data_IF_861114689189
#
_entry.id   IF_861114689189
#
_cell.length_a   1.000
_cell.length_b   1.000
_cell.length_c   1.000
_cell.angle_alpha   90.00
_cell.angle_beta   90.00
_cell.angle_gamma   90.00
#
_symmetry.space_group_name_H-M   'P 1'
#
loop_
_entity.id
_entity.type
_entity.pdbx_description
1 polymer ?
#
# COMPACT_ATOMS: atom_id res chain seq x y z
N UNK A 1 -17.26 2.21 13.71
CA UNK A 1 -18.11 1.55 12.74
C UNK A 1 -17.05 0.82 11.37
N UNK A 2 -15.94 1.50 11.12
CA UNK A 2 -15.05 0.12 10.54
C UNK A 2 -14.44 -0.83 11.11
N UNK A 3 -14.10 -0.65 12.34
CA UNK A 3 -13.42 -1.64 12.99
C UNK A 3 -14.69 -2.76 13.70
N UNK A 4 -15.70 -2.28 13.92
CA UNK A 4 -16.76 -3.49 14.19
C UNK A 4 -17.25 -4.46 13.25
N UNK A 5 -16.85 -4.07 11.90
CA UNK A 5 -16.72 -5.41 11.04
C UNK A 5 -16.10 -6.23 11.09
N UNK A 6 -14.81 -5.77 11.39
CA UNK A 6 -13.32 -6.85 11.65
C UNK A 6 -14.01 -7.61 12.51
N UNK A 7 -13.82 -6.46 14.09
CA UNK A 7 -13.97 -7.59 14.91
C UNK A 7 -15.05 -8.52 14.91
N UNK A 8 -16.54 -8.40 14.27
CA UNK A 8 -17.40 -9.55 14.21
C UNK A 8 -16.99 -10.64 13.02
N UNK A 9 -15.92 -10.17 12.11
CA UNK A 9 -15.32 -11.63 11.57
C UNK A 9 -14.64 -12.05 12.31
N UNK A 10 -13.77 -11.82 13.27
CA UNK A 10 -12.66 -11.93 14.16
C UNK A 10 -14.17 -12.94 15.21
N UNK A 11 -14.87 -12.58 15.35
CA UNK A 11 -15.51 -13.39 16.52
C UNK A 11 -16.26 -14.59 16.02
N UNK A 12 -16.36 -14.48 14.63
CA UNK A 12 -16.76 -15.38 13.44
C UNK A 12 -15.75 -17.21 13.44
N UNK A 13 -14.27 -16.58 14.15
CA UNK A 13 -13.37 -17.37 13.98
C UNK A 13 -12.60 -17.50 12.61
N UNK A 14 -12.58 -16.14 12.10
CA UNK A 14 -11.58 -15.94 11.29
C UNK A 14 -10.13 -15.72 12.19
N UNK A 15 -9.19 -16.72 11.86
CA UNK A 15 -7.75 -16.75 12.13
C UNK A 15 -7.22 -15.16 11.82
N UNK A 16 -7.38 -14.50 10.92
CA UNK A 16 -6.93 -12.88 10.38
C UNK A 16 -7.66 -12.35 9.65
N UNK A 17 -7.92 -11.41 9.71
CA UNK A 17 -8.74 -10.21 8.76
C UNK A 17 -8.17 -8.72 8.41
N UNK A 18 -7.67 -9.19 6.91
CA UNK A 18 -7.13 -8.11 6.03
C UNK A 18 -8.28 -6.85 6.02
N UNK A 19 -7.54 -5.69 5.77
CA UNK A 19 -8.30 -4.54 6.07
C UNK A 19 -7.60 -3.63 5.23
N UNK A 20 -8.39 -3.48 3.54
CA UNK A 20 -7.70 -2.93 2.31
C UNK A 20 -8.21 -1.45 2.27
N UNK A 21 -7.59 -1.05 1.47
CA UNK A 21 -6.82 0.23 1.01
C UNK A 21 -6.39 1.06 1.71
N UNK A 22 -5.27 0.46 2.67
CA UNK A 22 -4.27 1.38 3.82
C UNK A 22 -3.06 1.93 2.74
N UNK A 23 -3.31 3.25 2.62
CA UNK A 23 -2.02 3.97 1.66
C UNK A 23 -1.25 4.53 2.86
N UNK A 24 0.06 4.23 1.96
CA UNK A 24 1.12 4.74 2.16
C UNK A 24 1.53 6.38 2.05
N UNK A 25 0.33 6.97 1.35
CA UNK A 25 1.10 8.07 1.18
C UNK A 25 -0.43 8.80 1.16
N UNK A 26 -0.94 10.15 1.97
CA UNK A 26 -2.27 10.82 2.00
C UNK A 26 -2.18 11.35 0.96
N UNK A 27 -1.10 11.91 0.01
CA UNK A 27 -1.08 12.34 -1.31
C UNK A 27 -1.72 11.96 -1.87
N UNK A 28 -1.85 10.01 -2.41
CA UNK A 28 -2.22 9.28 -3.02
C UNK A 28 -3.55 8.37 -2.66
N UNK A 29 -4.31 8.87 -2.71
CA UNK A 29 -5.62 8.29 -1.95
C UNK A 29 -6.35 7.62 -3.43
N UNK A 30 -6.86 6.40 -2.90
CA UNK A 30 -7.85 5.18 -4.14
C UNK A 30 -9.01 5.63 -3.80
N UNK A 31 -9.88 5.72 -2.63
CA UNK A 31 -11.09 6.04 -2.65
C UNK A 31 -11.39 7.27 -1.83
N UNK A 32 -12.46 8.03 -1.33
CA UNK A 32 -12.37 9.66 -0.87
C UNK A 32 -12.50 9.54 0.86
N UNK A 33 -12.32 7.73 1.38
CA UNK A 33 -11.66 8.04 2.90
C UNK A 33 -11.12 6.60 3.10
N UNK A 34 -9.65 6.96 2.56
CA UNK A 34 -8.86 5.94 2.32
C UNK A 34 -8.13 5.79 3.78
N UNK A 35 -8.08 4.58 4.42
CA UNK A 35 -7.34 4.32 5.20
C UNK A 35 -5.68 4.79 5.19
N UNK A 36 -5.19 5.09 6.19
CA UNK A 36 -3.61 5.24 6.16
C UNK A 36 -3.04 5.50 7.10
N UNK A 37 -1.38 4.84 6.54
CA UNK A 37 -0.42 4.65 7.85
C UNK A 37 0.63 5.12 6.92
N UNK A 38 0.83 6.47 6.94
CA UNK A 38 1.59 6.88 6.26
C UNK A 38 2.50 8.03 7.52
N UNK A 39 2.03 8.24 8.65
CA UNK A 39 2.20 8.94 9.34
C UNK A 39 2.20 8.40 11.27
N UNK A 40 3.19 8.45 12.18
CA UNK A 40 3.28 8.36 13.58
C UNK A 40 2.39 8.15 13.92
N UNK A 41 1.61 9.50 13.85
CA UNK A 41 0.68 10.24 14.48
C UNK A 41 -0.77 8.99 14.64
N UNK A 42 -0.88 8.46 13.37
CA UNK A 42 -2.03 6.96 13.14
C UNK A 42 -1.74 6.15 14.17
N UNK A 43 -0.82 5.61 14.41
CA UNK A 43 -0.21 4.55 15.43
C UNK A 43 -0.96 4.25 16.38
N UNK A 44 -1.41 5.17 17.11
CA UNK A 44 -2.05 5.04 18.22
C UNK A 44 -3.76 4.38 17.96
N UNK A 45 -4.61 5.35 17.00
CA UNK A 45 -5.58 4.61 15.98
C UNK A 45 -5.74 3.30 15.89
N UNK A 46 -4.90 3.21 14.99
CA UNK A 46 -4.36 1.48 14.61
C UNK A 46 -4.22 0.45 15.37
N UNK A 47 -3.42 0.57 16.67
CA UNK A 47 -3.18 -0.43 17.68
C UNK A 47 -4.69 -0.52 18.54
N UNK A 48 -5.76 0.99 18.95
CA UNK A 48 -6.72 0.63 19.39
C UNK A 48 -7.48 -0.51 18.24
N UNK A 49 -7.83 -0.40 17.00
CA UNK A 49 -7.79 -1.67 16.07
C UNK A 49 -7.63 -2.69 16.09
N UNK A 50 -6.15 -3.16 16.11
CA UNK A 50 -5.61 -3.94 16.37
C UNK A 50 -5.95 -4.95 17.40
N UNK A 51 -5.75 -4.03 18.66
CA UNK A 51 -6.50 -4.92 19.73
C UNK A 51 -7.46 -5.40 19.88
N UNK A 52 -8.29 -4.52 19.82
CA UNK A 52 -9.32 -5.16 19.33
C UNK A 52 -10.48 -6.53 18.53
N UNK A 53 -9.21 -6.12 17.88
CA UNK A 53 -9.35 -7.91 16.68
C UNK A 53 -9.00 -8.92 17.42
N UNK A 54 -7.47 -8.71 17.72
CA UNK A 54 -6.59 -9.74 18.99
C UNK A 54 -7.80 -10.23 19.98
N UNK A 55 -8.32 -9.09 20.91
CA UNK A 55 -9.28 -9.63 21.98
C UNK A 55 -10.51 -10.88 21.51
N UNK A 56 -10.61 -10.27 19.99
CA UNK A 56 -11.89 -11.15 19.09
C UNK A 56 -11.28 -12.55 18.59
N UNK A 57 -10.12 -12.78 19.05
CA UNK A 57 -9.15 -14.18 18.61
C UNK A 57 -8.64 -14.15 16.64
N UNK A 58 -8.53 -13.09 16.84
CA UNK A 58 -8.16 -12.71 15.49
C UNK A 58 -6.68 -11.61 15.00
N UNK A 59 -6.13 -12.03 13.82
CA UNK A 59 -4.89 -10.99 13.59
C UNK A 59 -5.45 -9.86 12.55
N UNK A 60 -5.04 -8.44 13.31
CA UNK A 60 -5.19 -7.57 11.83
C UNK A 60 -4.16 -7.45 10.85
N UNK A 61 -4.05 -7.61 9.84
CA UNK A 61 -3.17 -7.77 8.26
C UNK A 61 -3.90 -6.49 7.66
N UNK A 62 -3.40 -5.08 7.88
CA UNK A 62 -3.34 -4.22 7.38
C UNK A 62 -2.90 -4.50 5.46
N UNK A 63 -3.47 -4.47 4.21
CA UNK A 63 -3.26 -4.48 2.91
C UNK A 63 -2.50 -2.73 2.56
N UNK A 64 -1.17 -2.79 2.74
CA UNK A 64 -0.94 -1.18 2.50
C UNK A 64 -0.87 -1.13 0.99
N UNK A 65 -1.15 -0.12 0.58
CA UNK A 65 -1.00 0.30 -1.08
C UNK A 65 -0.28 1.47 -1.30
N UNK A 66 -0.01 1.71 -2.32
CA UNK A 66 0.06 3.07 -3.01
C UNK A 66 -0.68 3.20 -4.63
N UNK A 67 -1.86 4.04 -4.45
CA UNK A 67 -2.75 3.97 -5.55
C UNK A 67 -2.31 3.75 -7.29
N UNK A 68 -1.11 4.65 -6.87
CA UNK A 68 -0.55 4.75 -8.66
C UNK A 68 -1.28 5.99 -9.46
N UNK A 69 -1.50 5.22 -10.22
CA UNK A 69 -2.65 5.74 -11.80
C UNK A 69 -3.79 5.76 -11.56
N UNK A 70 -3.87 5.01 -10.46
CA UNK A 70 -5.48 4.71 -10.06
C UNK A 70 -5.68 5.92 -9.00
N UNK A 71 -5.16 6.47 -8.39
CA UNK A 71 -5.08 7.69 -7.89
C UNK A 71 -6.36 8.64 -8.38
N UNK A 72 -7.52 8.92 -6.64
CA UNK A 72 -8.31 10.05 -7.15
C UNK A 72 -7.41 11.77 -7.00
N UNK A 73 -6.49 11.69 -7.07
CA UNK A 73 -5.73 12.74 -6.30
C UNK A 73 -6.09 14.24 -7.51
N UNK A 74 -6.56 13.87 -8.70
CA UNK A 74 -6.54 14.64 -9.88
C UNK A 74 -7.99 15.74 -9.36
N UNK A 75 -8.75 15.53 -8.15
CA UNK A 75 -9.41 16.11 -7.82
C UNK A 75 -8.96 17.27 -6.54
N UNK A 76 -7.93 16.59 -6.64
CA UNK A 76 -7.24 18.30 -5.88
C UNK A 76 -6.26 18.70 -6.65
N UNK A 77 -6.08 18.96 -7.86
CA UNK A 77 -4.72 19.49 -8.59
C UNK A 77 -3.68 18.76 -8.63
N UNK A 78 -3.91 17.32 -8.46
CA UNK A 78 -2.44 16.96 -8.02
C UNK A 78 -2.49 15.59 -9.15
N UNK A 79 -1.49 15.56 -9.96
CA UNK A 79 -1.11 14.48 -11.14
C UNK A 79 -0.88 13.22 -10.33
N UNK A 80 -1.59 12.14 -10.92
CA UNK A 80 -1.18 10.49 -10.33
C UNK A 80 -0.28 10.04 -11.10
N UNK A 81 0.48 9.43 -10.10
CA UNK A 81 2.21 8.71 -10.88
C UNK A 81 1.87 7.52 -10.95
N UNK A 82 2.62 6.85 -12.05
CA UNK A 82 2.43 5.96 -12.43
C UNK A 82 3.90 5.51 -13.10
N UNK A 83 4.00 3.97 -13.83
CA UNK A 83 5.36 3.83 -14.66
C UNK A 83 5.49 4.59 -15.37
N UNK A 84 4.26 4.77 -16.57
CA UNK A 84 4.18 5.72 -17.38
C UNK A 84 2.92 6.24 -17.98
N UNK A 85 2.69 7.28 -18.81
CA UNK A 85 1.33 8.16 -19.27
C UNK A 85 0.18 6.56 -19.07
N UNK A 86 -0.35 6.64 -17.76
CA UNK A 86 -1.92 5.59 -17.95
C UNK A 86 -3.02 6.57 -17.51
N UNK A 87 -4.29 6.29 -18.27
CA UNK A 87 -5.86 6.54 -17.92
C UNK A 87 -6.31 5.65 -16.79
N UNK A 88 -6.75 6.51 -16.05
CA UNK A 88 -7.58 5.57 -15.47
C UNK A 88 -9.35 5.37 -15.64
N UNK A 89 -10.07 5.07 -14.79
CA UNK A 89 -11.26 4.64 -15.33
C UNK A 89 -11.95 5.94 -15.21
N UNK A 90 -11.40 7.23 -14.26
CA UNK A 90 -12.18 8.17 -14.40
C UNK A 90 -11.99 9.31 -15.16
N UNK A 91 -10.76 8.87 -16.24
CA UNK A 91 -10.29 9.58 -17.15
C UNK A 91 -9.34 10.73 -16.85
N UNK A 92 -8.39 10.47 -15.42
CA UNK A 92 -7.37 11.20 -14.78
C UNK A 92 -6.18 10.53 -15.55
N UNK A 93 -4.79 11.40 -16.20
CA UNK A 93 -3.93 10.90 -16.46
C UNK A 93 -2.61 11.00 -15.46
N UNK A 94 -2.38 9.80 -15.62
CA UNK A 94 -0.85 9.93 -14.90
C UNK A 94 0.26 10.28 -15.40
N UNK A 95 1.59 10.75 -15.05
CA UNK A 95 2.12 10.92 -15.07
C UNK A 95 4.03 9.96 -15.39
N UNK A 96 4.59 9.44 -15.68
CA UNK A 96 5.71 9.15 -14.97
C UNK A 96 6.25 9.40 -13.40
N UNK A 97 6.61 8.16 -12.83
CA UNK A 97 7.27 8.91 -11.36
C UNK A 97 8.77 9.04 -11.83
N UNK A 98 9.29 10.18 -11.30
CA UNK A 98 10.86 9.97 -11.61
C UNK A 98 11.40 8.60 -10.40
N UNK A 99 12.84 8.73 -10.53
CA UNK A 99 13.57 8.08 -10.06
C UNK A 99 13.49 7.92 -8.76
N UNK A 100 13.20 9.66 -8.13
CA UNK A 100 13.47 10.11 -6.77
C UNK A 100 12.59 10.03 -6.02
N UNK A 101 11.00 9.61 -6.97
CA UNK A 101 10.07 9.91 -6.46
C UNK A 101 9.39 8.33 -6.25
N UNK A 102 9.67 7.17 -7.14
CA UNK A 102 9.88 5.89 -6.69
C UNK A 102 10.98 5.57 -5.35
N UNK A 103 12.24 6.33 -5.30
CA UNK A 103 12.84 5.84 -4.05
C UNK A 103 12.59 6.36 -2.67
N UNK A 104 11.49 7.49 -3.03
CA UNK A 104 10.73 8.32 -1.41
C UNK A 104 9.46 7.39 -1.29
N UNK A 105 8.64 6.94 -2.35
CA UNK A 105 7.60 5.49 -2.11
C UNK A 105 8.28 4.31 -1.03
N UNK A 106 9.24 4.21 -2.01
CA UNK A 106 9.75 2.53 -1.42
C UNK A 106 10.06 2.95 0.12
N UNK A 107 10.59 3.89 0.55
CA UNK A 107 11.00 4.57 1.83
C UNK A 107 9.61 4.27 2.58
N UNK A 108 8.63 4.56 2.26
CA UNK A 108 7.08 4.86 2.19
C UNK A 108 6.75 3.59 2.89
N UNK A 109 6.59 2.56 2.08
CA UNK A 109 6.44 1.26 2.77
C UNK A 109 7.10 0.71 3.68
N UNK A 110 8.35 0.99 4.12
CA UNK A 110 8.74 0.31 5.16
C UNK A 110 8.47 0.89 6.55
N UNK A 111 8.48 2.50 6.05
CA UNK A 111 7.90 3.20 7.20
C UNK A 111 6.40 2.79 7.76
N UNK A 112 5.27 2.23 6.85
CA UNK A 112 4.28 1.95 6.90
C UNK A 112 4.27 0.65 8.00
N UNK A 113 5.17 -0.37 7.20
CA UNK A 113 5.88 -1.67 7.80
C UNK A 113 5.96 -1.71 9.36
N UNK A 114 6.79 -0.82 9.68
CA UNK A 114 6.76 -0.72 10.76
C UNK A 114 5.99 0.06 11.80
N UNK A 115 5.09 1.09 11.11
CA UNK A 115 3.98 1.58 12.11
C UNK A 115 3.35 0.30 12.04
N UNK A 116 2.97 -0.63 10.99
CA UNK A 116 1.84 -1.80 11.57
C UNK A 116 2.31 -2.75 12.46
N UNK A 117 3.55 -2.63 12.20
CA UNK A 117 4.25 -3.73 13.63
C UNK A 117 4.23 -2.91 15.03
N UNK A 118 4.38 -1.63 14.88
CA UNK A 118 3.96 -1.07 16.32
C UNK A 118 2.51 -0.71 16.77
N UNK A 119 1.82 -0.67 16.07
CA UNK A 119 0.67 -1.03 16.62
C UNK A 119 0.01 -2.41 16.87
N UNK A 120 0.70 -3.13 16.80
CA UNK A 120 0.56 -4.50 17.48
C UNK A 120 -0.35 -5.46 16.22
N UNK A 121 -0.16 -5.25 15.11
CA UNK A 121 -0.60 -5.85 13.98
C UNK A 121 -0.32 -7.15 13.68
N UNK A 122 -0.53 -8.09 13.02
CA UNK A 122 -0.06 -9.40 12.85
C UNK A 122 1.07 -9.87 11.89
N UNK A 123 1.15 -8.51 10.90
CA UNK A 123 1.26 -8.64 9.31
C UNK A 123 1.06 -7.52 9.17
N UNK A 124 1.89 -7.21 7.36
CA UNK A 124 1.37 -6.76 6.40
C UNK A 124 1.21 -7.61 5.17
N UNK A 125 0.18 -7.25 4.75
CA UNK A 125 0.02 -7.67 2.74
C UNK A 125 0.23 -6.32 1.66
N UNK A 126 1.05 -6.68 0.81
CA UNK A 126 1.54 -5.81 -0.29
C UNK A 126 0.50 -6.05 -1.30
N UNK A 127 -0.33 -4.85 -1.97
CA UNK A 127 -0.64 -4.77 -2.68
C UNK A 127 -0.31 -4.74 -4.13
N UNK A 128 -0.19 -5.77 -4.68
CA UNK A 128 0.93 -6.04 -6.21
C UNK A 128 -0.20 -6.61 -7.38
N UNK A 129 -1.61 -6.33 -6.95
CA UNK A 129 -2.44 -7.19 -7.99
C UNK A 129 -2.43 -6.47 -8.99
N UNK A 130 -3.43 -7.00 -9.93
CA UNK A 130 -4.34 -6.09 -10.89
C UNK A 130 -3.82 -5.56 -12.06
N UNK A 131 -2.59 -4.79 -12.31
CA UNK A 131 -1.72 -4.24 -12.85
C UNK A 131 -2.62 -2.88 -12.50
N UNK A 132 -3.15 -2.34 -11.38
CA UNK A 132 -3.64 -1.06 -11.56
C UNK A 132 -3.12 -0.18 -10.63
N UNK A 133 -2.60 -0.62 -9.43
CA UNK A 133 -1.94 0.06 -8.38
C UNK A 133 -0.65 -0.08 -8.71
N UNK A 134 0.45 0.79 -7.64
CA UNK A 134 1.32 1.51 -8.35
C UNK A 134 2.32 0.06 -8.49
N UNK A 135 2.93 -0.99 -7.79
CA UNK A 135 3.41 -2.32 -7.91
C UNK A 135 2.96 -2.81 -8.94
N UNK A 136 2.10 -3.11 -8.90
CA UNK A 136 1.26 -4.05 -10.35
C UNK A 136 1.04 -2.79 -11.69
N UNK A 137 0.99 -2.08 -11.50
CA UNK A 137 1.58 -1.48 -12.70
C UNK A 137 3.02 -1.28 -13.14
N UNK A 138 3.80 -1.10 -11.96
CA UNK A 138 5.25 -1.87 -12.95
C UNK A 138 5.29 -2.62 -13.02
N UNK A 139 4.54 -3.78 -12.81
CA UNK A 139 5.02 -5.20 -13.23
C UNK A 139 4.56 -5.51 -14.66
N UNK A 140 3.48 -4.64 -14.75
CA UNK A 140 2.37 -5.26 -15.85
C UNK A 140 2.86 -4.43 -17.59
N UNK A 141 3.58 -5.36 -18.46
CA UNK A 141 4.43 -4.03 -19.69
C UNK A 141 2.98 -3.79 -20.00
N UNK A 142 1.78 -3.79 -20.10
CA UNK A 142 1.05 -3.33 -21.05
C UNK A 142 0.96 -1.41 -20.13
N UNK A 143 1.22 -1.82 -19.03
CA UNK A 143 1.10 -0.34 -18.15
C UNK A 143 2.59 0.44 -18.55
N UNK A 144 3.03 -0.33 -17.69
CA UNK A 144 4.88 0.01 -17.97
C UNK A 144 5.38 0.01 -19.08
N UNK A 145 5.82 1.09 -19.82
CA UNK A 145 6.86 1.42 -20.80
C UNK A 145 8.11 1.91 -20.79
N UNK A 146 8.26 1.74 -19.83
CA UNK A 146 9.33 2.97 -19.07
C UNK A 146 11.02 2.24 -19.87
N UNK A 147 11.99 2.78 -20.38
CA UNK A 147 13.49 2.02 -21.00
C UNK A 147 14.59 2.56 -19.99
N UNK A 148 14.13 2.62 -18.80
CA UNK A 148 15.33 2.29 -17.31
C UNK A 148 15.42 1.78 -16.62
N UNK A 149 15.50 0.96 -15.72
CA UNK A 149 15.78 -0.19 -14.38
C UNK A 149 15.22 -0.37 -13.99
N UNK A 150 13.68 0.43 -14.27
CA UNK A 150 12.27 -0.12 -13.74
C UNK A 150 11.18 -0.32 -15.38
N UNK A 151 12.08 -0.53 -16.58
CA UNK A 151 10.94 -1.14 -17.01
C UNK A 151 11.59 -2.23 -18.50
N UNK A 152 10.74 -2.27 -19.21
CA UNK A 152 11.34 -3.11 -20.20
C UNK A 152 11.82 -4.78 -19.79
N UNK A 153 12.28 -5.85 -19.05
CA UNK A 153 12.39 -6.96 -18.62
C UNK A 153 11.63 -7.12 -17.54
N UNK A 154 11.55 -8.39 -17.57
CA UNK A 154 10.37 -8.77 -16.34
C UNK A 154 11.20 -8.34 -14.84
N UNK A 155 12.79 -8.18 -15.28
CA UNK A 155 13.82 -8.11 -13.60
C UNK A 155 13.45 -7.04 -13.57
N UNK A 156 13.61 -5.86 -14.49
CA UNK A 156 13.81 -4.46 -14.29
C UNK A 156 11.82 -4.18 -13.56
N UNK A 157 11.08 -4.57 -14.18
CA UNK A 157 9.87 -4.23 -13.97
C UNK A 157 9.49 -4.86 -12.68
N UNK A 158 9.73 -6.00 -12.09
CA UNK A 158 9.50 -6.64 -11.33
C UNK A 158 10.41 -5.89 -9.69
N UNK A 159 11.53 -4.75 -9.87
CA UNK A 159 12.37 -4.09 -9.70
C UNK A 159 11.93 -3.47 -7.90
N UNK A 160 10.89 -2.69 -8.58
CA UNK A 160 10.17 -1.60 -7.33
C UNK A 160 9.26 -2.43 -6.34
N UNK A 161 8.60 -3.75 -6.93
CA UNK A 161 7.99 -4.57 -5.91
C UNK A 161 9.26 -5.24 -4.91
N UNK A 162 10.68 -6.02 -5.48
CA UNK A 162 11.44 -5.79 -4.47
C UNK A 162 12.05 -5.38 -3.85
N UNK A 163 12.52 -4.32 -4.18
CA UNK A 163 12.91 -3.17 -3.50
C UNK A 163 12.11 -2.37 -2.72
N UNK A 164 10.69 -2.39 -2.17
CA UNK A 164 9.45 -2.42 -1.36
C UNK A 164 9.83 -3.62 -0.17
N UNK A 165 9.44 -4.99 -0.95
CA UNK A 165 9.86 -6.03 -0.05
C UNK A 165 11.06 -5.45 0.72
N UNK A 166 12.04 -5.57 0.48
CA UNK A 166 13.45 -5.38 0.83
C UNK A 166 13.31 -4.23 2.15
N UNK A 167 13.23 -3.50 1.62
CA UNK A 167 13.25 -1.88 2.45
C UNK A 167 11.96 -2.50 3.75
N UNK A 168 10.56 -2.89 3.53
CA UNK A 168 9.80 -3.39 4.50
C UNK A 168 10.30 -4.06 5.23
N UNK A 169 11.21 -5.19 5.02
CA UNK A 169 12.08 -6.25 5.93
C UNK A 169 13.06 -5.09 6.54
N UNK A 170 13.84 -4.74 6.44
CA UNK A 170 14.81 -3.84 7.11
C UNK A 170 13.91 -2.99 8.36
N UNK A 171 12.95 -2.41 7.78
CA UNK A 171 11.82 -1.69 9.11
C UNK A 171 11.38 -2.49 10.22
N UNK A 172 10.94 -3.93 10.10
CA UNK A 172 10.53 -5.02 11.03
C UNK A 172 11.22 -5.85 11.31
N UNK A 173 10.83 -6.50 12.93
CA UNK A 173 11.27 -7.53 13.32
C UNK A 173 11.43 -8.78 12.52
N UNK A 174 12.32 -9.61 12.79
CA UNK A 174 12.46 -11.02 11.70
C UNK A 174 11.23 -11.84 11.63
N UNK A 175 10.50 -11.91 12.50
CA UNK A 175 9.34 -12.93 12.88
C UNK A 175 7.90 -11.95 12.75
N UNK A 176 7.82 -10.44 11.73
CA UNK A 176 6.74 -9.72 11.63
C UNK A 176 6.49 -10.81 9.69
N UNK A 177 5.40 -10.93 9.35
CA UNK A 177 5.31 -11.50 8.26
C UNK A 177 5.36 -10.48 7.30
#
# INVERSE_FOLDING_TARGET
QLADIFVRRAEGGAGYVVIDAVTVDHKYWYIGKTTALDKDSLVPQFKKFATRVKDAGSELIPQIIHPGPESICAMKGITPIGPSINTNANGDVSRPATIKEIQKIIKQYGKAARRAEEAGCGGIALHAAHAYMLPGAFLSPLRNKRMDEYGGTIDNRARLILEIIEECRKNVSEDFP
#
